data_IF_586072037997
#
_entry.id   IF_586072037997
#
_cell.length_a   1.000
_cell.length_b   1.000
_cell.length_c   1.000
_cell.angle_alpha   90.00
_cell.angle_beta   90.00
_cell.angle_gamma   90.00
#
_symmetry.space_group_name_H-M   'P 1'
#
loop_
_entity.id
_entity.type
_entity.pdbx_description
1 polymer ?
#
# COMPACT_ATOMS: atom_id res chain seq x y z
N UNK A 1 -29.81 31.71 -16.07
CA UNK A 1 -29.00 33.05 -15.66
C UNK A 1 -28.20 32.98 -14.91
N UNK A 2 -27.03 33.86 -14.14
CA UNK A 2 -26.37 33.86 -13.53
C UNK A 2 -26.89 34.81 -12.59
N UNK A 3 -26.59 34.33 -11.10
CA UNK A 3 -27.28 35.71 -9.93
C UNK A 3 -26.85 37.07 -10.49
N UNK A 4 -27.29 37.78 -10.34
CA UNK A 4 -26.80 39.17 -10.32
C UNK A 4 -27.02 40.15 -8.94
N UNK A 5 -26.32 40.92 -8.85
CA UNK A 5 -26.07 42.36 -7.55
C UNK A 5 -27.45 42.63 -8.17
N UNK A 6 -27.85 43.67 -7.05
CA UNK A 6 -28.63 44.73 -6.97
C UNK A 6 -28.91 45.84 -7.88
N UNK A 7 -27.49 46.02 -8.78
CA UNK A 7 -27.24 46.92 -10.11
C UNK A 7 -27.40 46.24 -11.14
N UNK A 8 -27.91 44.74 -11.22
CA UNK A 8 -27.78 43.89 -12.20
C UNK A 8 -26.74 43.36 -13.14
N UNK A 9 -25.68 43.74 -11.90
CA UNK A 9 -24.18 43.18 -12.56
C UNK A 9 -24.06 41.34 -12.38
N UNK A 10 -23.69 40.79 -13.40
CA UNK A 10 -23.43 38.83 -13.02
C UNK A 10 -22.31 39.25 -12.00
N UNK A 11 -22.73 38.58 -11.28
CA UNK A 11 -21.95 37.69 -10.08
C UNK A 11 -21.68 36.46 -10.47
N UNK A 12 -19.94 36.38 -10.40
CA UNK A 12 -19.19 35.36 -10.83
C UNK A 12 -18.61 34.32 -9.49
N UNK A 13 -19.19 35.16 -8.39
CA UNK A 13 -18.64 34.55 -7.34
C UNK A 13 -19.99 33.41 -6.52
N UNK A 14 -19.90 32.29 -6.69
CA UNK A 14 -20.88 31.21 -6.51
C UNK A 14 -19.69 30.63 -5.39
N UNK A 15 -20.56 30.60 -4.17
CA UNK A 15 -19.96 29.26 -3.10
C UNK A 15 -20.98 28.48 -3.26
N UNK A 16 -19.70 27.21 -3.49
CA UNK A 16 -19.84 25.73 -3.69
C UNK A 16 -20.68 25.06 -1.99
N UNK A 17 -21.74 24.65 -2.09
CA UNK A 17 -22.63 24.54 -0.71
C UNK A 17 -23.03 22.98 -1.41
N UNK A 18 -23.42 22.40 -0.03
CA UNK A 18 -24.09 20.83 -0.10
C UNK A 18 -23.31 20.05 -0.45
N UNK A 19 -22.21 19.98 -0.71
CA UNK A 19 -21.19 18.87 -1.41
C UNK A 19 -21.27 17.69 -0.54
N UNK A 20 -20.82 16.69 -0.93
CA UNK A 20 -21.08 15.40 -0.02
C UNK A 20 -19.80 14.35 -0.65
N UNK A 21 -19.36 13.87 0.09
CA UNK A 21 -18.55 13.23 0.18
C UNK A 21 -18.64 11.67 -0.86
N UNK A 22 -19.55 11.29 -0.75
CA UNK A 22 -20.28 10.20 -1.38
C UNK A 22 -20.17 9.33 0.12
N UNK A 23 -20.86 8.09 -0.86
CA UNK A 23 -20.45 6.92 0.46
C UNK A 23 -19.49 5.55 0.36
N UNK A 24 -18.94 5.11 1.36
CA UNK A 24 -17.87 4.14 1.28
C UNK A 24 -18.20 3.22 -0.22
N UNK A 25 -17.05 2.67 -0.95
CA UNK A 25 -17.04 2.34 -1.95
C UNK A 25 -17.17 0.40 -1.54
N UNK A 26 -17.95 0.17 -1.84
CA UNK A 26 -17.91 -1.56 -1.84
C UNK A 26 -16.78 -2.42 -2.25
N UNK A 27 -16.81 -3.28 -1.68
CA UNK A 27 -15.70 -4.31 -2.28
C UNK A 27 -15.59 -4.57 -3.92
N UNK A 28 -17.38 -5.30 -4.30
CA UNK A 28 -17.27 -5.39 -5.41
C UNK A 28 -17.19 -4.33 -6.61
N UNK A 29 -17.00 -3.06 -6.14
CA UNK A 29 -17.33 -1.71 -6.65
C UNK A 29 -15.74 -1.73 -7.08
N UNK A 30 -14.76 -2.01 -6.10
CA UNK A 30 -13.58 -2.10 -5.99
C UNK A 30 -12.80 -3.05 -7.11
N UNK A 31 -13.22 -4.42 -6.94
CA UNK A 31 -13.05 -5.26 -7.72
C UNK A 31 -13.20 -4.73 -9.25
N UNK A 32 -14.46 -4.63 -9.68
CA UNK A 32 -14.84 -4.14 -11.20
C UNK A 32 -14.16 -3.22 -11.61
N UNK A 33 -12.96 -1.86 -10.50
CA UNK A 33 -12.21 -0.85 -10.97
C UNK A 33 -10.91 -1.70 -11.34
N UNK A 34 -10.79 -2.88 -10.66
CA UNK A 34 -9.40 -3.73 -10.98
C UNK A 34 -8.99 -4.52 -11.96
N UNK A 35 -10.69 -4.98 -12.29
CA UNK A 35 -10.59 -5.54 -13.72
C UNK A 35 -10.12 -4.86 -15.07
N UNK A 36 -10.39 -3.36 -14.77
CA UNK A 36 -9.90 -2.57 -16.21
C UNK A 36 -8.28 -2.43 -15.84
N UNK A 37 -7.47 -2.64 -14.68
CA UNK A 37 -6.39 -2.81 -14.43
C UNK A 37 -5.72 -3.94 -14.82
N UNK A 38 -6.46 -5.07 -14.66
CA UNK A 38 -5.82 -6.29 -14.77
C UNK A 38 -6.02 -7.15 -16.04
N UNK A 39 -7.01 -6.52 -17.00
CA UNK A 39 -6.36 -6.74 -18.80
C UNK A 39 -5.46 -5.98 -19.13
N UNK A 40 -4.39 -6.91 -19.82
CA UNK A 40 -3.14 -6.74 -20.30
C UNK A 40 -3.19 -6.33 -21.61
N UNK A 41 -4.10 -6.32 -22.27
CA UNK A 41 -4.09 -5.83 -23.71
C UNK A 41 -4.31 -4.35 -23.83
N UNK A 42 -5.38 -4.39 -23.05
CA UNK A 42 -5.54 -2.39 -22.78
C UNK A 42 -4.72 -1.70 -21.61
N UNK A 43 -4.41 -2.23 -20.86
CA UNK A 43 -3.60 -1.51 -19.43
C UNK A 43 -2.64 -1.74 -19.61
N UNK A 44 -1.38 -1.14 -19.32
CA UNK A 44 -0.16 -1.46 -19.40
C UNK A 44 0.70 -0.95 -18.08
N UNK A 45 0.36 -1.98 -17.29
CA UNK A 45 0.34 -1.83 -15.60
C UNK A 45 1.18 -2.80 -14.62
N UNK A 46 2.74 -2.28 -14.15
CA UNK A 46 3.31 -3.11 -13.72
C UNK A 46 3.23 -3.09 -12.18
N UNK A 47 2.75 -2.39 -11.62
CA UNK A 47 2.49 -2.29 -10.10
C UNK A 47 1.03 -1.74 -9.84
N UNK A 48 0.76 -2.97 -9.27
CA UNK A 48 -0.95 -2.81 -8.54
C UNK A 48 -1.09 -2.41 -6.77
N UNK A 49 -1.09 -1.15 -6.55
CA UNK A 49 -1.23 -0.41 -5.31
C UNK A 49 -2.50 -1.10 -4.68
N UNK A 50 -2.63 -1.58 -3.35
CA UNK A 50 -4.07 -1.88 -3.29
C UNK A 50 -4.62 -0.83 -2.09
N UNK A 51 -3.87 0.00 -1.48
CA UNK A 51 -3.92 1.07 -0.23
C UNK A 51 -4.60 0.45 0.86
N UNK A 52 -5.61 1.08 1.51
CA UNK A 52 -6.27 -0.05 2.43
C UNK A 52 -7.89 -0.58 1.86
N UNK A 53 -7.33 -2.36 2.02
CA UNK A 53 -8.24 -2.62 1.59
C UNK A 53 -8.80 -4.13 2.36
N UNK A 54 -10.39 -4.53 2.20
CA UNK A 54 -10.63 -5.62 2.40
C UNK A 54 -9.54 -6.78 2.35
N UNK A 55 -9.35 -8.13 2.71
CA UNK A 55 -8.83 -9.40 2.74
C UNK A 55 -9.82 -9.81 1.22
N UNK A 56 -10.64 -9.70 1.28
CA UNK A 56 -11.14 -10.29 -0.44
C UNK A 56 -10.77 -9.53 -1.33
N UNK A 57 -10.87 -8.05 -1.69
CA UNK A 57 -9.91 -7.30 -2.51
C UNK A 57 -8.49 -7.20 -2.84
N UNK A 58 -8.08 -7.61 -1.40
CA UNK A 58 -6.89 -8.24 -1.28
C UNK A 58 -6.16 -9.28 -2.43
N UNK A 59 -6.80 -10.26 -1.86
CA UNK A 59 -6.76 -11.42 -3.20
C UNK A 59 -7.21 -11.59 -3.93
N UNK A 60 -8.09 -11.03 -4.26
CA UNK A 60 -8.35 -10.75 -5.57
C UNK A 60 -7.35 -10.16 -6.30
N UNK A 61 -6.95 -8.97 -6.22
CA UNK A 61 -5.97 -8.11 -6.93
C UNK A 61 -4.52 -9.20 -6.98
N UNK A 62 -4.60 -9.67 -5.77
CA UNK A 62 -3.58 -10.52 -5.92
C UNK A 62 -3.28 -11.70 -7.05
N UNK A 63 -4.65 -12.25 -7.26
CA UNK A 63 -4.70 -13.53 -7.99
C UNK A 63 -5.10 -12.78 -9.53
N UNK A 64 -5.05 -11.57 -9.98
CA UNK A 64 -5.33 -11.17 -11.38
C UNK A 64 -4.06 -10.13 -11.95
N UNK A 65 -2.99 -10.48 -10.49
CA UNK A 65 -1.51 -10.38 -10.80
C UNK A 65 -0.90 -11.24 -11.04
N UNK A 66 -1.20 -12.67 -10.85
CA UNK A 66 -0.64 -13.80 -11.19
C UNK A 66 -0.93 -14.45 -12.55
N UNK A 67 -2.42 -14.13 -13.06
CA UNK A 67 -3.07 -14.19 -14.19
C UNK A 67 -2.12 -13.48 -15.02
N UNK A 68 -2.44 -12.64 -14.77
CA UNK A 68 -1.45 -10.99 -15.64
C UNK A 68 0.01 -11.45 -16.14
N UNK A 69 0.93 -11.79 -15.09
CA UNK A 69 2.08 -12.05 -15.28
C UNK A 69 3.50 -11.11 -15.28
N UNK A 70 2.79 -9.96 -16.01
CA UNK A 70 3.38 -8.56 -15.87
C UNK A 70 3.25 -7.38 -15.14
N UNK A 71 2.85 -7.69 -14.07
CA UNK A 71 2.50 -6.86 -13.12
C UNK A 71 2.54 -7.52 -11.48
N UNK A 72 3.32 -6.88 -10.56
CA UNK A 72 2.84 -7.30 -9.41
C UNK A 72 2.17 -6.49 -8.44
N UNK A 73 1.42 -7.20 -7.13
CA UNK A 73 0.41 -6.16 -6.54
C UNK A 73 0.66 -6.41 -5.19
N UNK A 74 0.67 -5.12 -4.25
CA UNK A 74 1.05 -4.70 -2.87
C UNK A 74 0.08 -4.94 -1.78
N UNK A 75 0.53 -5.33 -0.66
CA UNK A 75 -0.74 -5.27 0.35
C UNK A 75 -0.01 -5.20 1.74
N UNK A 76 -0.22 -4.39 2.02
CA UNK A 76 -0.61 -4.41 3.69
C UNK A 76 -1.52 -4.95 4.76
N UNK A 77 -0.96 -5.30 5.91
CA UNK A 77 -2.31 -6.02 6.89
C UNK A 77 -3.41 -4.53 7.17
N UNK A 78 -4.61 -5.18 7.09
CA UNK A 78 -5.67 -4.36 7.83
C UNK A 78 -4.72 -2.94 9.10
N UNK A 79 -5.35 -2.24 8.97
CA UNK A 79 -5.25 -1.29 10.12
C UNK A 79 -5.28 -1.73 11.24
N UNK A 80 -6.46 -2.62 11.61
CA UNK A 80 -6.78 -3.59 12.94
C UNK A 80 -6.22 -4.07 13.08
N UNK A 81 -4.93 -5.11 12.65
CA UNK A 81 -4.43 -5.84 12.67
C UNK A 81 -2.95 -5.02 12.94
N UNK A 82 -2.88 -3.80 12.43
CA UNK A 82 -1.50 -3.25 12.22
C UNK A 82 -1.33 -1.89 12.73
N UNK A 83 -2.45 -1.60 13.29
CA UNK A 83 -2.07 -0.33 14.08
C UNK A 83 -2.63 -0.47 15.66
N UNK A 84 -3.90 -1.55 15.94
CA UNK A 84 -4.25 -1.47 16.88
C UNK A 84 -3.62 -3.14 17.98
N UNK A 85 -2.26 -2.49 18.61
CA UNK A 85 -1.89 -3.56 19.29
C UNK A 85 -0.98 -4.39 18.38
N UNK A 86 -0.09 -4.17 17.46
CA UNK A 86 0.41 -5.15 16.07
C UNK A 86 1.64 -5.53 16.76
N UNK A 87 1.47 -7.14 16.55
CA UNK A 87 2.48 -7.80 16.32
C UNK A 87 2.61 -8.99 15.94
N UNK A 88 4.60 -9.50 15.38
CA UNK A 88 4.40 -10.55 14.33
C UNK A 88 3.43 -11.08 14.31
N UNK A 89 2.73 -12.08 14.98
CA UNK A 89 2.09 -12.98 15.19
C UNK A 89 0.70 -12.62 14.49
N UNK A 90 0.09 -11.63 15.23
CA UNK A 90 -1.05 -11.25 14.49
C UNK A 90 -0.69 -10.91 12.43
N UNK A 91 0.60 -10.46 12.89
CA UNK A 91 0.65 -10.32 11.31
C UNK A 91 0.78 -11.27 10.34
N UNK A 92 1.57 -12.31 10.45
CA UNK A 92 1.70 -13.20 9.78
C UNK A 92 0.36 -14.31 9.99
N UNK A 93 -0.27 -14.31 10.92
CA UNK A 93 -1.68 -14.72 10.95
C UNK A 93 -2.63 -14.44 9.82
N UNK A 94 -2.27 -12.69 9.87
CA UNK A 94 -3.51 -12.27 8.73
C UNK A 94 -2.71 -12.59 7.15
N UNK A 95 -1.89 -12.98 6.99
CA UNK A 95 -1.40 -14.21 5.60
C UNK A 95 -1.59 -14.68 5.60
N UNK A 96 -1.36 -15.74 6.73
CA UNK A 96 -1.55 -17.37 6.63
C UNK A 96 -2.56 -17.88 5.33
N UNK A 97 -3.59 -17.45 5.61
CA UNK A 97 -4.13 -18.00 4.74
C UNK A 97 -4.58 -17.45 3.33
N UNK A 98 -3.56 -17.16 2.71
CA UNK A 98 -3.33 -16.15 1.46
C UNK A 98 -2.20 -17.27 0.84
N UNK A 99 -3.08 -17.21 -0.65
CA UNK A 99 -2.99 -18.62 -1.27
C UNK A 99 -1.01 -17.96 -1.35
N UNK A 100 -0.34 -18.91 -2.08
CA UNK A 100 1.06 -19.07 -2.52
C UNK A 100 1.30 -18.49 -4.12
N UNK A 101 2.09 -17.11 -4.16
CA UNK A 101 2.15 -16.17 -5.24
C UNK A 101 3.62 -15.71 -5.59
N UNK A 102 3.84 -15.57 -6.56
CA UNK A 102 5.12 -15.08 -6.90
C UNK A 102 4.61 -13.20 -6.99
N UNK A 103 4.06 -12.82 -7.46
CA UNK A 103 3.21 -11.82 -8.17
C UNK A 103 2.88 -10.80 -7.09
N UNK A 104 2.45 -11.28 -6.05
CA UNK A 104 2.13 -10.34 -5.02
C UNK A 104 3.27 -10.19 -3.73
N UNK A 105 3.12 -9.15 -2.82
CA UNK A 105 4.33 -8.47 -1.84
C UNK A 105 3.53 -7.91 -0.58
N UNK A 106 3.88 -9.25 0.33
CA UNK A 106 3.38 -8.36 1.69
C UNK A 106 4.57 -7.60 2.18
N UNK A 107 3.96 -6.50 3.07
CA UNK A 107 4.57 -5.85 3.85
C UNK A 107 4.16 -5.80 5.48
N UNK A 108 5.14 -5.31 6.76
CA UNK A 108 4.42 -5.54 7.60
C UNK A 108 3.66 -4.82 9.02
N UNK A 109 3.29 -3.37 7.80
CA UNK A 109 2.00 -2.67 8.67
C UNK A 109 1.67 -1.03 7.76
N UNK A 110 1.99 -0.67 8.97
CA UNK A 110 1.53 0.79 8.46
C UNK A 110 2.19 2.13 9.19
N UNK A 111 2.51 3.06 8.68
CA UNK A 111 3.22 4.24 8.69
C UNK A 111 1.81 5.47 9.56
N UNK A 112 2.60 6.39 10.46
CA UNK A 112 2.05 7.32 10.55
C UNK A 112 2.94 8.47 9.65
N UNK A 113 2.20 9.16 9.08
CA UNK A 113 2.28 10.47 8.12
C UNK A 113 2.02 11.75 8.24
N UNK A 114 1.83 12.95 8.12
CA UNK A 114 1.67 14.22 8.59
C UNK A 114 1.47 14.97 6.85
N UNK A 115 0.39 15.26 7.28
CA UNK A 115 -0.13 16.03 5.87
C UNK A 115 -0.17 17.50 6.51
N UNK A 116 0.48 18.25 5.69
CA UNK A 116 1.08 19.85 6.30
C UNK A 116 -0.10 20.35 5.09
N UNK A 117 -0.65 20.35 4.85
CA UNK A 117 -2.06 20.81 4.19
C UNK A 117 -3.23 21.03 4.89
N UNK A 118 -3.41 20.26 5.88
CA UNK A 118 -5.07 20.18 7.03
C UNK A 118 -3.90 19.90 8.15
N UNK A 119 -2.81 20.25 8.11
CA UNK A 119 -2.33 20.36 9.62
C UNK A 119 -2.52 18.83 10.37
N UNK A 120 -2.59 17.95 9.80
CA UNK A 120 -3.15 16.65 10.74
C UNK A 120 -2.21 15.44 9.98
N UNK A 121 -2.00 14.24 11.37
CA UNK A 121 -1.46 13.30 11.32
C UNK A 121 -2.40 12.26 11.15
N UNK A 122 -2.52 11.38 9.62
CA UNK A 122 -2.53 10.21 9.48
C UNK A 122 -2.26 8.79 9.63
N UNK A 123 -2.92 7.58 9.67
CA UNK A 123 -2.62 6.19 9.44
C UNK A 123 -2.34 5.98 8.12
N UNK A 124 -1.53 5.07 7.21
CA UNK A 124 -1.47 5.21 6.33
C UNK A 124 -0.68 3.84 5.89
N UNK A 125 -1.06 2.65 5.13
CA UNK A 125 -0.42 1.48 4.86
C UNK A 125 0.89 1.43 3.70
N UNK A 126 1.39 0.28 4.52
CA UNK A 126 2.87 0.70 3.82
C UNK A 126 3.33 0.45 2.45
N UNK A 127 2.05 -0.26 1.79
CA UNK A 127 2.17 -0.76 -0.07
C UNK A 127 2.57 0.18 -0.64
N UNK A 128 1.51 1.56 -0.64
CA UNK A 128 2.52 2.51 -1.96
C UNK A 128 3.75 2.56 -1.26
N UNK A 129 4.50 2.37 -0.34
CA UNK A 129 5.94 3.08 -0.60
C UNK A 129 6.52 2.00 -0.65
N UNK A 130 6.00 0.87 -0.23
CA UNK A 130 7.14 -0.92 -1.04
C UNK A 130 6.86 -0.65 -2.28
N UNK A 131 6.02 -0.32 -2.98
CA UNK A 131 5.95 -0.06 -4.64
C UNK A 131 6.70 0.84 -4.92
N UNK A 132 6.59 2.25 -4.40
CA UNK A 132 7.40 2.96 -4.67
C UNK A 132 8.85 2.95 -4.68
N UNK A 133 9.45 1.95 -3.20
CA UNK A 133 10.59 1.55 -3.45
C UNK A 133 11.36 0.66 -4.16
N UNK A 134 10.73 -0.44 -5.21
CA UNK A 134 10.71 -1.07 -6.01
C UNK A 134 10.71 -0.25 -7.71
N UNK A 135 9.86 0.43 -7.90
CA UNK A 135 9.98 1.61 -8.71
C UNK A 135 11.24 2.60 -8.91
N UNK A 136 11.95 2.76 -7.39
CA UNK A 136 12.94 3.47 -7.85
C UNK A 136 14.33 2.57 -7.40
N UNK A 137 13.81 1.52 -7.20
CA UNK A 137 15.36 0.25 -7.74
C UNK A 137 15.28 0.34 -8.66
N UNK A 138 13.85 0.09 -9.74
CA UNK A 138 14.23 -0.09 -11.30
C UNK A 138 15.01 1.07 -11.81
N UNK A 139 14.67 2.31 -11.59
CA UNK A 139 14.94 3.28 -11.94
C UNK A 139 16.41 3.82 -12.01
N UNK A 140 17.19 3.28 -10.66
CA UNK A 140 18.55 3.82 -9.97
C UNK A 140 18.83 2.36 -10.91
N UNK A 141 18.97 1.47 -10.73
CA UNK A 141 19.56 0.24 -11.54
C UNK A 141 18.81 -0.26 -12.48
N UNK A 142 18.11 -1.61 -11.64
CA UNK A 142 17.49 -2.51 -12.95
C UNK A 142 16.12 -3.28 -12.04
N UNK A 143 15.60 -4.16 -12.64
CA UNK A 143 14.29 -4.36 -11.93
C UNK A 143 14.40 -5.90 -11.55
N UNK A 144 15.88 -6.58 -11.43
CA UNK A 144 15.68 -7.42 -10.99
C UNK A 144 16.71 -6.98 -9.56
N UNK A 145 17.23 -5.95 -9.61
CA UNK A 145 17.80 -5.62 -7.78
C UNK A 145 17.11 -5.79 -6.92
N UNK A 146 17.27 -6.46 -6.15
CA UNK A 146 16.87 -6.25 -4.81
C UNK A 146 16.26 -5.00 -4.07
N UNK A 147 15.31 -4.07 -3.91
CA UNK A 147 14.57 -3.09 -3.38
C UNK A 147 15.09 -2.80 -1.67
N UNK A 148 15.32 -4.20 -1.19
CA UNK A 148 15.21 -3.98 0.09
C UNK A 148 16.97 -3.51 1.08
N UNK A 149 17.20 -3.02 1.95
CA UNK A 149 18.50 -2.75 2.65
C UNK A 149 18.42 -1.56 2.87
N UNK A 150 19.72 -1.09 3.29
CA UNK A 150 20.11 0.11 4.02
C UNK A 150 20.69 1.01 2.89
N UNK A 151 20.85 0.47 1.67
CA UNK A 151 21.05 1.82 0.12
C UNK A 151 19.60 1.94 -0.67
N UNK A 152 18.93 1.24 0.01
CA UNK A 152 17.76 1.40 -1.20
C UNK A 152 16.49 1.21 -0.93
N UNK A 153 16.37 0.88 0.57
CA UNK A 153 15.06 0.35 1.05
C UNK A 153 14.55 1.63 1.79
N UNK A 154 14.79 2.74 1.78
CA UNK A 154 14.71 3.57 2.56
C UNK A 154 12.85 4.20 1.97
N UNK A 155 12.07 4.64 2.88
CA UNK A 155 10.71 5.12 3.23
C UNK A 155 10.52 6.41 3.29
N UNK A 156 10.05 7.41 2.42
CA UNK A 156 10.34 8.68 2.85
C UNK A 156 8.75 9.37 3.87
N UNK A 157 8.96 10.26 4.39
CA UNK A 157 7.50 11.03 4.63
C UNK A 157 7.24 10.13 5.95
N UNK A 158 7.94 9.09 6.84
CA UNK A 158 7.68 8.33 7.91
C UNK A 158 7.91 8.95 9.39
N UNK A 159 6.94 9.43 9.71
CA UNK A 159 6.80 10.20 11.32
C UNK A 159 7.03 9.15 12.46
N UNK A 160 6.45 8.12 11.83
CA UNK A 160 5.75 6.45 13.20
C UNK A 160 5.78 5.39 11.74
N UNK A 161 6.06 4.14 12.47
CA UNK A 161 6.09 2.79 12.29
C UNK A 161 5.13 2.71 13.49
N UNK A 162 3.40 2.32 13.13
CA UNK A 162 2.96 1.78 14.73
C UNK A 162 3.19 0.08 15.15
N UNK A 163 4.10 -0.70 13.81
CA UNK A 163 4.87 -1.48 14.48
C UNK A 163 6.36 -1.38 14.15
N UNK A 164 7.42 -1.14 14.77
CA UNK A 164 8.48 -1.61 14.82
C UNK A 164 9.29 -3.24 15.41
N UNK A 165 9.60 -3.87 14.62
CA UNK A 165 9.38 -5.78 14.55
C UNK A 165 11.04 -5.64 15.13
N UNK A 166 11.37 -6.58 16.26
CA UNK A 166 13.09 -6.68 17.16
C UNK A 166 13.52 -7.33 16.03
N UNK A 167 14.61 -8.05 16.06
CA UNK A 167 15.47 -9.42 15.55
C UNK A 167 14.59 -10.14 15.47
N UNK A 168 13.65 -10.75 16.37
CA UNK A 168 13.42 -12.16 16.29
C UNK A 168 11.81 -12.13 15.31
N UNK A 169 11.55 -11.17 15.97
CA UNK A 169 9.84 -10.60 15.43
C UNK A 169 10.40 -10.60 13.69
N UNK A 170 11.11 -9.91 12.82
CA UNK A 170 11.84 -9.79 12.05
C UNK A 170 11.99 -11.08 10.99
N UNK A 171 12.71 -11.78 11.90
CA UNK A 171 12.76 -13.20 11.19
C UNK A 171 11.71 -14.05 11.08
N UNK A 172 10.50 -14.09 12.00
CA UNK A 172 9.11 -14.45 11.90
C UNK A 172 8.05 -14.10 10.48
N UNK A 173 8.31 -12.32 10.69
CA UNK A 173 8.17 -11.96 9.24
C UNK A 173 8.49 -12.84 7.87
N UNK A 174 9.83 -12.36 8.05
CA UNK A 174 10.21 -12.70 6.85
C UNK A 174 10.56 -14.86 6.63
N UNK A 175 10.67 -15.47 7.54
CA UNK A 175 9.82 -16.92 7.55
C UNK A 175 8.75 -16.93 6.74
N UNK A 176 7.75 -16.36 7.46
CA UNK A 176 5.90 -16.33 6.60
C UNK A 176 5.86 -15.16 5.98
N UNK A 177 6.75 -14.94 4.76
CA UNK A 177 6.88 -14.16 3.89
C UNK A 177 6.15 -13.09 3.65
N UNK A 178 6.26 -12.33 4.80
CA UNK A 178 6.54 -11.03 5.55
C UNK A 178 7.18 -10.30 5.24
N UNK A 179 7.46 -9.10 4.27
CA UNK A 179 8.70 -8.38 3.99
C UNK A 179 8.59 -7.35 5.84
N UNK A 180 9.58 -7.14 6.41
CA UNK A 180 9.79 -6.29 7.62
C UNK A 180 10.29 -5.12 6.69
N UNK A 181 9.14 -3.92 7.26
CA UNK A 181 9.87 -2.54 7.70
C UNK A 181 10.53 -2.32 8.96
N UNK A 182 11.29 -1.47 9.01
CA UNK A 182 12.22 -1.38 10.09
C UNK A 182 12.85 0.19 10.50
N UNK A 183 12.74 0.46 11.65
CA UNK A 183 13.09 2.54 11.55
C UNK A 183 14.49 1.78 12.21
N UNK A 184 15.51 2.11 12.25
CA UNK A 184 16.63 1.99 12.73
C UNK A 184 17.09 3.47 13.02
N UNK A 185 17.73 3.32 14.32
CA UNK A 185 18.25 4.44 14.59
C UNK A 185 19.44 5.54 14.07
N UNK A 186 18.84 6.83 13.48
CA UNK A 186 19.86 7.59 12.39
C UNK A 186 20.22 6.86 11.28
N UNK A 187 19.39 5.60 11.08
CA UNK A 187 18.98 5.40 9.29
C UNK A 187 17.99 5.67 8.78
N UNK A 188 16.81 5.75 9.46
CA UNK A 188 15.72 5.90 9.10
C UNK A 188 14.58 4.54 8.80
N UNK A 189 13.84 4.60 8.11
CA UNK A 189 12.75 4.13 8.12
C UNK A 189 13.11 3.01 6.44
N UNK A 190 13.00 1.75 6.86
CA UNK A 190 13.47 1.20 4.97
C UNK A 190 12.63 -0.24 5.20
N UNK A 191 12.60 -0.58 4.08
CA UNK A 191 12.01 -2.11 3.72
C UNK A 191 13.30 -3.03 3.93
N UNK A 192 13.35 -4.26 4.92
CA UNK A 192 14.14 -5.04 5.34
C UNK A 192 14.03 -6.52 4.78
N UNK A 193 13.39 -6.79 3.94
CA UNK A 193 12.71 -7.98 3.28
C UNK A 193 12.61 -7.67 1.51
N UNK A 194 12.81 -9.07 0.77
CA UNK A 194 12.70 -8.82 -0.74
C UNK A 194 11.50 -10.46 -1.25
N UNK A 195 11.00 -10.50 -0.24
CA UNK A 195 10.26 -11.72 -0.96
C UNK A 195 8.81 -11.20 -1.06
N UNK A 196 8.39 -12.51 -2.14
CA UNK A 196 7.52 -12.33 -2.30
C UNK A 196 6.62 -13.49 -1.94
N UNK A 197 4.86 -13.51 -2.07
CA UNK A 197 3.99 -14.22 -1.56
C UNK A 197 4.37 -15.53 -2.01
N UNK A 198 5.39 -15.98 -2.27
CA UNK A 198 5.68 -17.20 -2.42
C UNK A 198 5.87 -18.49 -1.83
N UNK A 199 5.15 -19.45 -1.40
CA UNK A 199 5.33 -19.96 -0.04
C UNK A 199 6.91 -21.34 -1.09
N UNK A 200 7.37 -21.48 0.72
CA UNK A 200 8.70 -22.29 -0.25
C UNK A 200 7.73 -23.72 -0.51
N UNK A 201 8.12 -24.45 -1.47
CA UNK A 201 7.86 -25.87 -1.65
C UNK A 201 8.33 -26.42 -0.30
N UNK A 202 7.29 -27.21 -0.16
CA UNK A 202 7.51 -27.95 0.97
C UNK A 202 8.39 -29.43 0.39
#
# INVERSE_FOLDING_TARGET
DLPSDTSGTPIYNAILKNGNDGSAVSDGALMASYDKLLDAETEDVNLLITGEHSTTVGKYVMAGAKERKDAMAFMSPSESVAVTNPTAAKITNYFSDWNSNSYGVFDSGWKRQYDRYNDEFFNMPLNPDTAGVCARAEFTNDAWFSPAGLNRGFYRDVVKLHFNPSQAERDQLYKSRVNPVVTFKGQGTLLFGDKTALSKPS
#
